data_IF_583758232524
#
_entry.id   IF_583758232524
#
_cell.length_a   1.000
_cell.length_b   1.000
_cell.length_c   1.000
_cell.angle_alpha   90.00
_cell.angle_beta   90.00
_cell.angle_gamma   90.00
#
_symmetry.space_group_name_H-M   'P 1'
#
loop_
_entity.id
_entity.type
_entity.pdbx_description
1 polymer ?
#
# COMPACT_ATOMS: atom_id res chain seq x y z
N UNK A 1 64.83 25.69 -54.48
CA UNK A 1 63.30 26.37 -54.39
C UNK A 1 62.65 24.95 -53.18
N UNK A 2 62.88 25.48 -51.87
CA UNK A 2 62.76 23.81 -50.92
C UNK A 2 61.59 24.53 -50.62
N UNK A 3 60.27 23.04 -50.31
CA UNK A 3 58.90 23.79 -49.91
C UNK A 3 59.04 22.45 -48.64
N UNK A 4 59.18 23.24 -47.39
CA UNK A 4 58.79 22.72 -45.95
C UNK A 4 57.35 22.46 -46.32
N UNK A 5 57.17 20.85 -46.19
CA UNK A 5 55.79 20.86 -45.47
C UNK A 5 55.58 20.50 -43.86
N UNK A 6 54.80 21.29 -43.47
CA UNK A 6 54.49 21.61 -41.90
C UNK A 6 53.10 19.85 -41.79
N UNK A 7 54.08 19.22 -41.07
CA UNK A 7 53.01 17.75 -40.21
C UNK A 7 51.85 19.00 -39.37
N UNK A 8 50.54 18.71 -39.74
CA UNK A 8 49.51 18.70 -38.73
C UNK A 8 49.44 17.48 -37.72
N UNK A 9 50.15 17.66 -36.14
CA UNK A 9 49.52 16.88 -35.59
C UNK A 9 47.93 16.78 -34.80
N UNK A 10 47.31 16.48 -35.59
CA UNK A 10 45.69 16.00 -34.71
C UNK A 10 46.10 15.08 -33.41
N UNK A 11 46.31 15.79 -32.71
CA UNK A 11 45.49 15.28 -31.15
C UNK A 11 44.05 15.01 -30.81
N UNK A 12 43.69 13.32 -30.63
CA UNK A 12 42.42 12.91 -30.57
C UNK A 12 42.63 12.44 -28.61
N UNK A 13 41.59 13.49 -28.20
CA UNK A 13 41.51 13.73 -27.02
C UNK A 13 40.60 12.37 -26.83
N UNK A 14 40.60 11.61 -26.47
CA UNK A 14 39.79 10.53 -25.95
C UNK A 14 38.51 10.97 -24.99
N UNK A 15 37.92 11.01 -24.48
CA UNK A 15 36.88 11.60 -23.56
C UNK A 15 36.67 10.41 -23.37
N UNK A 16 37.45 9.68 -21.89
CA UNK A 16 36.87 9.07 -21.17
C UNK A 16 35.77 9.08 -20.32
N UNK A 17 34.82 8.42 -20.91
CA UNK A 17 33.25 8.60 -20.32
C UNK A 17 33.42 7.71 -19.02
N UNK A 18 33.82 8.35 -18.00
CA UNK A 18 33.69 7.21 -17.09
C UNK A 18 32.13 6.93 -16.17
N UNK A 19 31.68 6.03 -16.74
CA UNK A 19 30.22 5.74 -16.44
C UNK A 19 30.63 5.27 -15.01
N UNK A 20 29.81 5.86 -14.36
CA UNK A 20 29.53 6.05 -12.62
C UNK A 20 28.38 5.08 -12.86
N UNK A 21 28.50 3.57 -12.81
CA UNK A 21 27.14 2.71 -12.36
C UNK A 21 27.25 3.51 -10.68
N UNK A 22 25.79 4.01 -10.78
CA UNK A 22 25.02 4.70 -9.56
C UNK A 22 24.81 3.18 -9.28
N UNK A 23 25.45 2.46 -7.92
CA UNK A 23 24.97 1.23 -7.61
C UNK A 23 23.48 1.56 -6.87
N UNK A 24 22.41 1.43 -7.77
CA UNK A 24 20.89 1.03 -6.97
C UNK A 24 21.65 0.52 -5.78
N UNK A 25 21.13 1.70 -4.65
CA UNK A 25 21.30 0.90 -3.11
C UNK A 25 20.32 -0.16 -3.08
N UNK A 26 20.39 -1.58 -3.10
CA UNK A 26 19.48 -2.47 -2.97
C UNK A 26 19.04 -2.21 -1.66
N UNK A 27 17.80 -2.52 -1.02
CA UNK A 27 17.39 -2.82 0.13
C UNK A 27 17.85 -3.80 1.23
N UNK A 28 18.63 -3.12 2.40
CA UNK A 28 19.30 -4.07 3.23
C UNK A 28 18.88 -4.78 4.45
N UNK A 29 19.30 -5.71 4.53
CA UNK A 29 18.42 -6.69 5.21
C UNK A 29 17.66 -7.74 4.43
N UNK A 30 16.68 -8.19 5.27
CA UNK A 30 16.02 -9.33 4.30
C UNK A 30 14.26 -9.08 4.48
N UNK A 31 14.45 -7.83 3.43
CA UNK A 31 12.49 -7.54 3.53
C UNK A 31 12.17 -8.22 2.28
N UNK A 32 11.07 -8.99 2.80
CA UNK A 32 10.73 -10.16 2.70
C UNK A 32 9.34 -10.01 2.97
N UNK A 33 8.19 -9.87 2.31
CA UNK A 33 6.90 -9.01 2.85
C UNK A 33 5.67 -9.33 1.63
N UNK A 34 4.80 -9.75 2.44
CA UNK A 34 3.88 -10.42 1.27
C UNK A 34 2.67 -9.38 1.48
N UNK A 35 2.17 -8.23 1.03
CA UNK A 35 1.05 -7.43 0.75
C UNK A 35 1.37 -6.68 2.11
N UNK A 36 2.54 -5.86 1.79
CA UNK A 36 2.88 -4.82 2.62
C UNK A 36 1.92 -3.65 3.25
N UNK A 37 1.45 -3.61 4.94
CA UNK A 37 0.25 -2.63 5.56
C UNK A 37 1.35 -1.36 5.39
N UNK A 38 0.37 -0.52 5.50
CA UNK A 38 1.29 1.36 5.49
C UNK A 38 1.83 1.60 6.87
N UNK A 39 3.19 2.25 6.47
CA UNK A 39 4.41 1.92 7.42
C UNK A 39 4.24 2.47 8.57
N UNK A 40 4.20 2.43 9.35
CA UNK A 40 3.80 3.22 11.12
C UNK A 40 5.44 3.23 11.64
N UNK A 41 5.44 4.83 12.40
CA UNK A 41 6.46 5.12 13.29
C UNK A 41 5.89 4.39 14.72
N UNK A 42 6.23 3.88 15.61
CA UNK A 42 6.58 3.89 16.79
C UNK A 42 8.01 3.60 17.82
N UNK A 43 8.03 4.81 18.64
CA UNK A 43 9.35 4.65 19.40
C UNK A 43 10.70 4.76 18.70
N UNK A 44 10.62 5.52 17.24
CA UNK A 44 11.66 6.03 16.57
C UNK A 44 11.81 4.61 15.92
N UNK A 45 11.26 3.31 15.62
CA UNK A 45 11.46 2.80 14.86
C UNK A 45 10.15 2.74 13.91
N UNK A 46 10.47 1.90 12.58
CA UNK A 46 9.25 1.68 11.61
C UNK A 46 9.03 0.48 11.44
N UNK A 47 7.72 0.43 11.28
CA UNK A 47 6.90 -1.65 11.67
C UNK A 47 5.90 -1.21 10.20
N UNK A 48 6.12 -2.65 9.81
CA UNK A 48 5.27 -2.56 8.58
C UNK A 48 4.37 -4.36 8.47
N UNK A 49 3.48 -4.64 8.33
CA UNK A 49 3.14 -6.05 8.59
C UNK A 49 2.59 -6.79 7.48
N UNK A 50 2.39 -7.78 7.13
CA UNK A 50 2.37 -8.23 6.07
C UNK A 50 0.78 -9.61 6.10
N UNK A 51 0.53 -10.38 5.01
CA UNK A 51 0.12 -11.58 5.11
C UNK A 51 0.75 -12.45 6.16
N UNK A 52 -0.14 -13.46 6.72
CA UNK A 52 -0.10 -14.68 7.60
C UNK A 52 0.37 -13.92 9.22
N UNK A 53 0.41 -12.58 9.54
CA UNK A 53 0.35 -12.41 10.58
C UNK A 53 2.13 -11.50 10.93
N UNK A 54 2.68 -12.14 10.33
CA UNK A 54 4.12 -11.50 10.13
C UNK A 54 4.52 -10.22 9.75
N UNK A 55 5.57 -9.31 10.33
CA UNK A 55 5.93 -7.90 9.71
C UNK A 55 7.04 -7.95 9.96
N UNK A 56 7.61 -6.45 9.09
CA UNK A 56 9.42 -6.15 9.40
C UNK A 56 9.24 -5.01 10.19
N UNK A 57 10.81 -4.67 10.60
CA UNK A 57 10.82 -3.66 11.38
C UNK A 57 12.33 -3.01 10.70
N UNK A 58 12.23 -1.78 11.01
CA UNK A 58 13.45 -0.88 10.60
C UNK A 58 13.61 0.19 11.73
N UNK A 59 15.18 0.24 11.48
CA UNK A 59 15.46 1.56 12.56
C UNK A 59 15.84 3.10 11.57
N UNK A 60 15.63 2.78 10.14
CA UNK A 60 16.24 3.89 9.28
C UNK A 60 15.16 3.75 8.27
N UNK A 61 14.34 3.18 7.76
CA UNK A 61 13.30 3.30 7.07
C UNK A 61 14.16 2.42 6.19
N UNK A 62 15.24 2.02 5.81
CA UNK A 62 16.14 1.55 4.81
C UNK A 62 16.18 0.31 4.96
N UNK A 63 16.88 -0.44 5.89
CA UNK A 63 17.48 -1.42 6.25
C UNK A 63 16.00 -2.69 7.23
N UNK A 64 15.53 -3.05 6.16
CA UNK A 64 14.44 -4.03 6.86
C UNK A 64 14.65 -5.62 7.44
N UNK A 65 13.87 -5.87 9.10
CA UNK A 65 14.43 -7.31 9.19
C UNK A 65 13.20 -8.19 9.55
N UNK A 66 12.84 -9.22 9.49
CA UNK A 66 11.77 -9.79 10.27
C UNK A 66 12.00 -9.40 11.76
N UNK A 67 10.62 -9.73 12.30
CA UNK A 67 10.24 -9.01 13.99
C UNK A 67 8.83 -8.37 14.33
N UNK A 68 8.35 -7.67 13.42
CA UNK A 68 7.30 -7.30 13.75
C UNK A 68 5.86 -8.45 14.03
N UNK A 69 5.31 -8.14 14.68
CA UNK A 69 4.13 -8.84 15.02
C UNK A 69 2.30 -8.93 14.99
N UNK A 70 2.04 -9.38 14.61
CA UNK A 70 0.68 -9.17 14.16
C UNK A 70 -0.03 -10.34 14.52
N UNK A 71 -0.76 -10.62 15.51
CA UNK A 71 -1.86 -11.58 15.90
C UNK A 71 -2.33 -12.43 14.61
N UNK A 72 -3.76 -13.08 14.91
CA UNK A 72 -4.75 -13.48 14.13
C UNK A 72 -4.56 -13.91 13.03
N UNK A 73 -3.17 -14.16 12.06
CA UNK A 73 -2.91 -14.68 10.98
C UNK A 73 -3.69 -13.85 9.84
N UNK A 74 -3.98 -14.60 9.05
CA UNK A 74 -5.36 -13.56 8.26
C UNK A 74 -4.06 -12.85 6.80
N UNK A 75 -4.78 -12.27 6.08
CA UNK A 75 -4.29 -11.53 4.44
C UNK A 75 -4.18 -9.97 4.88
N UNK A 76 -3.37 -9.12 4.09
CA UNK A 76 -3.93 -8.39 4.18
C UNK A 76 -4.08 -7.10 4.47
N UNK A 77 -3.10 -6.52 5.41
CA UNK A 77 -3.46 -5.92 6.64
C UNK A 77 -3.16 -4.44 6.06
N UNK A 78 -3.71 -3.50 7.10
CA UNK A 78 -3.54 -2.42 7.08
C UNK A 78 -3.22 -1.73 8.26
N UNK A 79 -2.61 -0.36 8.91
CA UNK A 79 -2.64 0.21 10.18
C UNK A 79 -2.40 1.77 9.77
N UNK A 80 -3.12 2.15 10.74
CA UNK A 80 -3.21 3.56 11.05
C UNK A 80 -2.84 4.04 12.87
N UNK A 81 -2.01 5.03 12.84
CA UNK A 81 -1.73 5.68 14.12
C UNK A 81 -2.59 6.68 14.37
N UNK A 82 -3.88 6.58 15.62
CA UNK A 82 -4.46 7.95 15.83
C UNK A 82 -4.52 7.98 17.47
N UNK A 83 -3.89 8.89 17.91
CA UNK A 83 -3.75 9.84 18.98
C UNK A 83 -2.53 9.02 19.44
N UNK A 84 -2.36 7.84 20.82
CA UNK A 84 -1.34 7.34 21.14
C UNK A 84 -1.43 5.64 20.70
N UNK A 85 -2.14 5.41 20.05
CA UNK A 85 -2.30 3.84 19.71
C UNK A 85 -2.41 3.71 18.30
N UNK A 86 -2.48 2.26 18.35
CA UNK A 86 -2.55 1.23 16.40
C UNK A 86 -3.15 0.72 16.36
N UNK A 87 -4.14 1.38 15.22
CA UNK A 87 -5.16 0.37 14.67
C UNK A 87 -4.99 -0.44 13.74
N UNK A 88 -5.01 -1.43 13.85
CA UNK A 88 -4.75 -2.39 12.54
C UNK A 88 -6.14 -3.43 11.93
N UNK A 89 -5.79 -2.89 10.92
CA UNK A 89 -7.25 -3.65 10.00
C UNK A 89 -6.76 -4.85 9.27
N UNK A 90 -6.81 -6.15 9.42
CA UNK A 90 -6.56 -7.07 8.45
C UNK A 90 -8.09 -8.59 7.90
N UNK A 91 -7.47 -9.11 6.81
CA UNK A 91 -8.51 -10.00 6.44
C UNK A 91 -8.53 -11.61 7.07
N UNK A 92 -9.36 -11.68 8.00
CA UNK A 92 -9.77 -13.14 8.31
C UNK A 92 -9.96 -13.81 6.83
N UNK A 93 -9.62 -14.63 6.43
CA UNK A 93 -10.19 -15.58 5.03
C UNK A 93 -10.99 -16.10 4.95
N UNK A 94 -11.80 -16.14 3.87
CA UNK A 94 -12.61 -17.01 3.70
C UNK A 94 -12.37 -17.41 2.15
N UNK A 95 -12.26 -16.14 1.93
CA UNK A 95 -12.09 -15.92 -0.26
C UNK A 95 -10.54 -16.54 -0.24
N UNK A 96 -10.48 -17.09 -1.24
CA UNK A 96 -9.13 -17.63 -2.09
C UNK A 96 -8.95 -16.67 -3.12
N UNK A 97 -7.72 -17.00 -3.93
CA UNK A 97 -7.32 -16.44 -4.95
C UNK A 97 -8.53 -16.36 -6.19
N UNK A 98 -9.77 -17.16 -5.76
CA UNK A 98 -10.76 -17.32 -6.85
C UNK A 98 -12.42 -16.75 -6.17
N UNK A 99 -12.05 -15.47 -5.29
CA UNK A 99 -13.27 -14.89 -4.89
C UNK A 99 -14.57 -15.53 -4.24
N UNK A 100 -14.21 -15.79 -3.42
CA UNK A 100 -15.18 -17.02 -2.54
C UNK A 100 -15.68 -16.50 -1.98
N UNK A 101 -16.26 -15.16 -1.64
CA UNK A 101 -17.04 -14.20 -1.53
C UNK A 101 -17.37 -14.51 0.21
N UNK A 102 -16.39 -14.81 0.76
CA UNK A 102 -16.52 -15.22 2.58
C UNK A 102 -15.97 -14.80 3.47
N UNK A 103 -14.71 -13.07 3.04
CA UNK A 103 -13.74 -13.01 3.93
C UNK A 103 -14.37 -11.91 5.19
N UNK A 104 -13.84 -11.51 5.71
CA UNK A 104 -14.13 -10.44 6.88
C UNK A 104 -13.00 -9.62 7.02
N UNK A 105 -13.46 -8.56 7.30
CA UNK A 105 -12.05 -7.24 7.94
C UNK A 105 -12.70 -7.40 9.39
N UNK A 106 -11.43 -7.46 10.08
CA UNK A 106 -11.17 -7.18 11.54
C UNK A 106 -10.03 -5.91 11.71
N UNK A 107 -10.63 -5.65 13.31
CA UNK A 107 -10.27 -4.97 13.37
C UNK A 107 -9.42 -4.89 14.65
N UNK A 108 -8.18 -4.72 15.16
CA UNK A 108 -7.62 -4.90 17.03
C UNK A 108 -6.58 -3.45 16.85
N UNK A 109 -6.41 -2.87 18.26
CA UNK A 109 -5.71 -2.30 18.94
C UNK A 109 -4.70 -3.17 19.34
N UNK A 110 -3.71 -1.53 19.73
CA UNK A 110 -2.04 -2.12 20.52
C UNK A 110 -1.27 -0.51 20.64
N UNK A 111 -1.20 -0.36 21.64
CA UNK A 111 -0.49 0.84 22.26
C UNK A 111 0.93 1.34 21.84
N UNK A 112 1.93 0.08 21.42
CA UNK A 112 3.05 -0.26 20.93
C UNK A 112 2.72 -1.25 19.74
N UNK A 113 3.91 -0.67 18.68
CA UNK A 113 4.14 -1.97 17.95
C UNK A 113 5.50 -2.94 18.31
N UNK A 114 6.45 -2.56 19.25
CA UNK A 114 7.32 -3.77 19.80
C UNK A 114 7.19 -4.44 20.26
N UNK A 115 7.12 -5.45 20.12
CA UNK A 115 7.27 -6.87 20.71
C UNK A 115 7.58 -6.80 21.71
N UNK A 116 8.56 -6.13 22.06
CA UNK A 116 9.48 -5.72 23.80
C UNK A 116 9.02 -5.44 24.67
N UNK A 117 7.78 -4.29 24.32
CA UNK A 117 7.28 -2.94 25.16
C UNK A 117 6.35 -4.22 26.31
N UNK A 118 6.82 -4.20 27.20
CA UNK A 118 5.98 -4.43 28.42
C UNK A 118 3.91 -4.15 27.95
N UNK A 119 3.83 -3.24 27.48
CA UNK A 119 2.63 -2.27 26.64
C UNK A 119 2.32 -2.94 25.59
N UNK A 120 3.26 -4.10 25.12
CA UNK A 120 2.81 -4.68 23.88
C UNK A 120 1.83 -5.97 23.76
N UNK A 121 0.72 -5.52 23.85
CA UNK A 121 -0.92 -6.02 23.76
C UNK A 121 -1.86 -5.85 22.88
N UNK A 122 -2.05 -6.71 21.81
CA UNK A 122 -3.36 -6.17 20.88
C UNK A 122 -4.85 -6.76 21.63
N UNK A 123 -5.74 -5.84 21.53
CA UNK A 123 -7.02 -6.15 21.93
C UNK A 123 -7.68 -7.13 20.77
N UNK A 124 -8.96 -7.99 21.80
CA UNK A 124 -9.63 -8.94 21.04
C UNK A 124 -9.98 -8.06 19.55
N UNK A 125 -10.06 -8.91 18.22
CA UNK A 125 -10.15 -8.44 17.18
C UNK A 125 -12.00 -8.20 17.21
N UNK A 126 -11.80 -7.06 16.29
CA UNK A 126 -13.62 -6.97 15.79
C UNK A 126 -13.88 -6.98 14.43
N UNK A 127 -14.61 -7.63 13.91
CA UNK A 127 -15.31 -7.55 12.77
C UNK A 127 -16.37 -6.07 12.52
N UNK A 128 -15.71 -6.02 11.16
CA UNK A 128 -15.78 -4.69 10.43
C UNK A 128 -16.50 -4.94 9.76
N UNK A 129 -16.22 -5.44 8.59
CA UNK A 129 -16.77 -5.89 7.14
C UNK A 129 -17.06 -7.27 6.91
N UNK A 130 -17.95 -7.63 6.17
CA UNK A 130 -18.04 -9.15 5.56
C UNK A 130 -18.77 -9.57 4.48
N UNK A 131 -17.99 -10.52 3.44
CA UNK A 131 -18.34 -10.64 2.12
C UNK A 131 -19.61 -12.08 2.39
N UNK A 132 -19.57 -12.39 3.41
CA UNK A 132 -20.55 -13.32 4.02
C UNK A 132 -22.10 -13.28 3.05
N UNK A 133 -22.43 -13.92 1.76
CA UNK A 133 -23.47 -14.68 1.06
C UNK A 133 -23.60 -12.89 0.36
N UNK A 134 -22.54 -11.95 0.07
CA UNK A 134 -22.49 -11.00 -0.65
C UNK A 134 -21.42 -11.45 -1.86
N UNK A 135 -22.00 -11.66 -3.43
CA UNK A 135 -21.61 -11.88 -4.27
C UNK A 135 -20.93 -11.04 -4.71
N UNK A 136 -21.15 -9.85 -5.01
CA UNK A 136 -20.64 -7.94 -5.79
C UNK A 136 -19.26 -7.31 -4.58
N UNK A 137 -19.04 -8.48 -3.90
CA UNK A 137 -17.64 -8.02 -3.19
C UNK A 137 -16.73 -8.92 -2.16
N UNK A 138 -15.83 -9.05 -2.08
CA UNK A 138 -15.19 -9.94 -1.27
C UNK A 138 -14.00 -8.79 0.04
N UNK A 139 -14.50 -9.14 0.92
CA UNK A 139 -13.89 -8.83 2.30
C UNK A 139 -12.69 -9.25 2.48
N UNK A 140 -11.80 -8.78 1.70
CA UNK A 140 -10.33 -8.43 1.70
C UNK A 140 -9.77 -7.51 1.85
N UNK A 141 -8.44 -6.99 1.67
CA UNK A 141 -7.18 -6.03 1.28
C UNK A 141 -8.08 -4.57 1.63
N UNK A 142 -7.51 -4.43 3.55
CA UNK A 142 -8.16 -3.75 4.29
C UNK A 142 -7.09 -1.95 3.69
N UNK A 143 -7.96 -0.81 3.71
CA UNK A 143 -6.91 0.05 3.29
C UNK A 143 -7.60 1.23 4.23
N UNK A 144 -7.20 1.76 5.31
CA UNK A 144 -7.42 2.55 6.49
C UNK A 144 -6.75 3.86 6.32
N UNK A 145 -7.88 5.27 6.04
CA UNK A 145 -7.82 6.52 6.38
C UNK A 145 -8.09 6.87 7.62
N UNK A 146 -7.51 7.67 8.58
CA UNK A 146 -8.10 8.86 8.78
C UNK A 146 -7.69 10.16 8.71
N UNK A 147 -9.10 10.62 8.44
CA UNK A 147 -9.23 11.85 7.32
C UNK A 147 -8.55 12.97 7.86
N UNK A 148 -7.86 13.60 7.27
CA UNK A 148 -7.14 15.05 8.35
C UNK A 148 -8.02 16.25 8.10
N UNK A 149 -9.10 15.72 7.59
CA UNK A 149 -9.92 17.19 7.10
C UNK A 149 -10.93 17.02 8.38
N UNK A 150 -11.44 16.33 8.87
CA UNK A 150 -12.54 16.00 10.21
C UNK A 150 -11.97 14.83 10.87
N UNK A 151 -11.70 14.30 11.27
CA UNK A 151 -10.80 13.02 11.81
C UNK A 151 -11.71 11.78 11.76
N UNK A 152 -12.76 11.62 10.87
CA UNK A 152 -13.47 10.22 10.57
C UNK A 152 -12.05 9.29 10.06
N UNK A 153 -12.59 8.43 10.29
CA UNK A 153 -11.81 7.21 9.84
C UNK A 153 -12.61 5.91 9.12
N UNK A 154 -11.91 5.80 7.69
CA UNK A 154 -12.51 5.38 6.93
C UNK A 154 -12.01 3.72 6.13
N UNK A 155 -12.43 2.99 5.99
CA UNK A 155 -12.12 1.85 6.03
C UNK A 155 -11.91 1.35 4.35
N UNK A 156 -11.51 1.01 3.47
CA UNK A 156 -11.23 0.33 2.28
C UNK A 156 -11.17 -0.90 2.14
N UNK A 157 -12.37 -1.74 0.89
CA UNK A 157 -12.08 -2.93 1.21
C UNK A 157 -12.39 -4.01 0.12
N UNK A 158 -12.08 -4.98 -0.92
CA UNK A 158 -12.62 -5.22 -2.13
C UNK A 158 -11.71 -6.07 -2.91
N UNK A 159 -11.80 -6.82 -3.88
CA UNK A 159 -10.74 -7.38 -4.90
C UNK A 159 -11.36 -7.02 -6.34
N UNK A 160 -10.83 -7.40 -7.12
CA UNK A 160 -10.89 -7.01 -8.33
C UNK A 160 -12.10 -8.59 -8.79
N UNK A 161 -12.63 -8.80 -8.65
CA UNK A 161 -13.65 -9.61 -8.58
C UNK A 161 -15.09 -9.22 -8.09
N UNK A 162 -15.17 -7.84 -7.46
CA UNK A 162 -16.53 -7.43 -7.18
C UNK A 162 -16.12 -5.67 -6.98
N UNK A 163 -16.64 -5.03 -6.19
CA UNK A 163 -16.70 -3.73 -5.82
C UNK A 163 -15.69 -3.38 -4.31
N UNK A 164 -14.79 -2.35 -4.80
CA UNK A 164 -13.98 -1.67 -3.75
C UNK A 164 -15.54 -1.35 -2.54
N UNK A 165 -15.50 -1.34 -1.96
CA UNK A 165 -16.35 -0.95 -0.93
C UNK A 165 -15.66 0.19 0.10
N UNK A 166 -16.15 1.54 0.66
CA UNK A 166 -15.91 1.92 1.63
C UNK A 166 -16.49 2.33 2.75
N UNK A 167 -16.39 1.76 4.26
CA UNK A 167 -17.23 1.86 5.30
C UNK A 167 -16.66 3.28 6.50
N UNK A 168 -17.61 3.54 6.61
CA UNK A 168 -16.97 4.71 8.20
C UNK A 168 -16.52 3.58 9.60
N UNK A 169 -15.53 3.81 10.15
CA UNK A 169 -15.12 3.57 11.76
C UNK A 169 -15.24 4.42 12.88
N UNK A 170 -15.30 3.87 13.93
CA UNK A 170 -15.53 4.80 14.68
C UNK A 170 -13.91 5.25 15.22
N UNK A 171 -13.53 6.58 15.33
CA UNK A 171 -12.25 6.56 15.62
C UNK A 171 -11.55 6.34 17.03
N UNK A 172 -12.61 5.96 17.77
CA UNK A 172 -12.47 5.71 19.41
C UNK A 172 -12.11 4.01 19.49
N UNK A 173 -12.92 3.27 18.59
CA UNK A 173 -13.05 1.78 18.90
C UNK A 173 -12.87 1.21 18.24
N UNK A 174 -12.83 1.58 16.76
CA UNK A 174 -12.35 1.22 15.48
C UNK A 174 -13.33 -0.23 14.84
N UNK A 175 -14.52 -0.05 15.35
CA UNK A 175 -15.71 -0.16 15.00
C UNK A 175 -16.44 0.25 13.70
N UNK A 176 -17.31 -0.40 12.91
CA UNK A 176 -18.01 0.23 12.26
C UNK A 176 -18.86 1.18 12.79
N UNK A 177 -19.29 2.20 12.12
CA UNK A 177 -19.96 3.23 12.55
C UNK A 177 -21.58 2.88 12.25
N UNK A 178 -22.53 2.60 13.18
CA UNK A 178 -23.96 2.35 12.76
C UNK A 178 -24.68 2.71 12.13
N UNK A 179 -25.59 2.41 11.07
CA UNK A 179 -26.33 2.82 10.35
C UNK A 179 -26.30 3.61 8.97
N UNK A 180 -24.28 3.23 8.64
CA UNK A 180 -23.60 3.64 7.49
C UNK A 180 -23.59 2.69 6.73
N UNK A 181 -23.79 2.83 5.34
CA UNK A 181 -24.05 1.96 4.55
C UNK A 181 -22.42 2.14 3.83
N UNK A 182 -22.11 0.65 2.90
CA UNK A 182 -21.35 0.48 2.23
C UNK A 182 -21.41 1.48 1.11
N UNK A 183 -20.23 2.09 0.53
CA UNK A 183 -20.28 3.05 -0.49
C UNK A 183 -19.15 2.00 -1.53
N UNK A 184 -19.92 1.78 -2.82
CA UNK A 184 -18.91 1.08 -3.92
C UNK A 184 -18.36 2.57 -4.66
N UNK A 185 -16.52 2.15 -4.71
CA UNK A 185 -15.69 3.34 -5.08
C UNK A 185 -14.91 3.56 -6.24
N UNK A 186 -14.61 1.65 -6.60
CA UNK A 186 -14.30 1.10 -7.64
C UNK A 186 -14.50 -0.09 -8.02
N UNK A 187 -14.21 -0.66 -9.21
CA UNK A 187 -13.97 -1.88 -9.71
C UNK A 187 -12.39 -2.10 -10.38
N UNK A 188 -12.75 -3.09 -10.44
CA UNK A 188 -11.17 -3.64 -11.39
C UNK A 188 -9.81 -3.67 -10.68
N UNK A 189 -9.57 -3.48 -9.57
CA UNK A 189 -8.65 -2.97 -8.64
C UNK A 189 -9.20 -3.91 -7.30
N UNK A 190 -7.83 -4.01 -6.29
CA UNK A 190 -7.46 -4.66 -5.09
C UNK A 190 -6.69 -3.75 -4.29
N UNK A 191 -6.37 -3.86 -3.24
CA UNK A 191 -5.16 -3.34 -2.19
C UNK A 191 -5.52 -2.00 -2.06
N UNK A 192 -6.63 -0.92 -2.01
CA UNK A 192 -7.00 -0.01 -2.28
C UNK A 192 -6.23 0.93 -1.00
N UNK A 193 -5.77 1.93 -1.18
CA UNK A 193 -5.34 2.97 0.08
C UNK A 193 -5.98 4.16 -0.61
N UNK A 194 -6.45 5.43 0.49
CA UNK A 194 -6.62 6.38 0.03
C UNK A 194 -5.62 7.38 0.93
N UNK A 195 -5.39 8.49 -0.13
CA UNK A 195 -4.27 9.91 0.51
C UNK A 195 -5.41 11.16 0.33
N UNK A 196 -5.06 11.84 1.34
CA UNK A 196 -5.47 13.18 1.54
C UNK A 196 -4.75 14.39 1.03
N UNK A 197 -4.54 14.67 -0.25
CA UNK A 197 -3.24 15.97 -0.33
C UNK A 197 -4.25 17.14 -1.24
N UNK A 198 -3.90 18.39 -1.03
CA UNK A 198 -4.54 19.46 -1.45
C UNK A 198 -5.94 19.71 -2.01
N UNK A 199 -6.95 19.25 -0.80
CA UNK A 199 -8.15 19.50 -0.97
C UNK A 199 -9.00 18.40 -2.13
N UNK A 200 -7.79 17.46 -2.22
CA UNK A 200 -8.12 16.21 -3.48
C UNK A 200 -8.03 14.94 -2.13
N UNK A 201 -8.98 14.13 -2.39
CA UNK A 201 -8.73 12.57 -2.17
C UNK A 201 -8.16 11.78 -3.06
N UNK A 202 -6.89 10.88 -3.01
CA UNK A 202 -6.54 9.92 -4.43
C UNK A 202 -6.76 8.36 -3.87
N UNK A 203 -7.59 7.65 -4.17
CA UNK A 203 -7.78 6.17 -4.42
C UNK A 203 -6.77 5.56 -5.04
N UNK A 204 -5.53 5.38 -4.66
CA UNK A 204 -4.88 4.29 -5.22
C UNK A 204 -5.06 2.58 -5.10
N UNK A 205 -5.21 1.70 -6.38
CA UNK A 205 -5.69 0.57 -6.04
C UNK A 205 -4.70 -0.05 -7.12
N UNK A 206 -4.60 -1.87 -6.98
CA UNK A 206 -3.57 -2.49 -7.76
C UNK A 206 -4.38 -2.92 -9.01
N UNK A 207 -4.14 -2.95 -10.03
CA UNK A 207 -4.71 -3.65 -11.09
C UNK A 207 -3.65 -4.53 -11.93
N UNK A 208 -4.50 -5.73 -12.22
CA UNK A 208 -3.60 -6.85 -13.20
C UNK A 208 -3.95 -7.82 -12.17
N UNK A 209 -3.04 -8.96 -12.78
CA UNK A 209 -3.06 -10.26 -11.66
C UNK A 209 -1.83 -10.50 -10.78
N UNK A 210 -2.65 -11.22 -9.55
CA UNK A 210 -1.94 -11.22 -8.35
C UNK A 210 -0.81 -13.31 -8.54
N UNK A 211 -0.07 -12.98 -7.69
CA UNK A 211 0.54 -14.42 -7.54
C UNK A 211 0.71 -15.07 -8.79
N UNK A 212 1.05 -14.70 -9.76
CA UNK A 212 1.54 -15.47 -11.00
C UNK A 212 3.36 -15.08 -11.29
N UNK A 213 3.86 -14.91 -10.63
CA UNK A 213 5.34 -15.18 -10.83
C UNK A 213 5.56 -13.78 -11.61
N UNK A 214 6.44 -14.39 -12.92
CA UNK A 214 7.33 -13.59 -13.50
C UNK A 214 6.27 -12.65 -14.16
N UNK A 215 4.78 -14.00 -14.33
CA UNK A 215 3.79 -12.96 -15.29
C UNK A 215 3.09 -11.98 -14.87
N UNK A 216 3.45 -11.63 -13.39
CA UNK A 216 1.88 -10.85 -12.70
C UNK A 216 2.46 -9.48 -13.34
N UNK A 217 1.10 -9.12 -13.90
CA UNK A 217 0.94 -8.14 -14.57
C UNK A 217 0.11 -7.00 -13.47
N UNK A 218 0.33 -7.09 -12.23
CA UNK A 218 0.35 -5.83 -11.69
C UNK A 218 1.18 -4.59 -11.92
N UNK A 219 0.04 -3.26 -11.27
CA UNK A 219 0.76 -2.31 -11.72
C UNK A 219 -0.58 -1.24 -10.72
N UNK A 220 -0.40 -0.16 -10.57
CA UNK A 220 -0.57 1.02 -9.64
C UNK A 220 -1.39 1.83 -10.40
N UNK A 221 -3.05 1.71 -10.23
CA UNK A 221 -3.55 3.10 -11.04
C UNK A 221 -3.99 4.03 -10.10
N UNK A 222 -4.79 4.94 -10.23
CA UNK A 222 -5.19 6.44 -9.32
C UNK A 222 -6.31 7.30 -9.93
N UNK A 223 -7.47 7.11 -9.12
CA UNK A 223 -8.36 8.26 -9.32
C UNK A 223 -8.15 9.28 -7.95
N UNK A 224 -8.97 10.33 -8.58
CA UNK A 224 -8.98 11.73 -7.81
C UNK A 224 -10.57 12.58 -7.19
N UNK A 225 -11.04 12.46 -6.27
CA UNK A 225 -12.35 12.78 -5.80
C UNK A 225 -12.30 13.97 -4.93
N UNK A 226 -13.34 15.02 -4.62
CA UNK A 226 -13.48 15.74 -3.92
C UNK A 226 -13.69 15.58 -2.50
N UNK A 227 -14.19 14.51 -2.56
CA UNK A 227 -14.96 14.01 -1.33
C UNK A 227 -14.93 12.49 -1.15
N UNK A 228 -14.39 12.34 0.01
CA UNK A 228 -13.63 11.06 0.36
C UNK A 228 -14.71 9.14 -0.17
N UNK A 229 -15.68 10.11 -0.26
CA UNK A 229 -17.20 8.47 -0.53
C UNK A 229 -16.96 9.09 -2.25
N UNK A 230 -15.99 9.62 -3.19
CA UNK A 230 -16.17 9.73 -4.39
C UNK A 230 -17.04 10.79 -5.23
N UNK A 231 -17.53 10.64 -6.20
CA UNK A 231 -17.14 9.45 -7.50
C UNK A 231 -15.36 10.10 -7.50
N UNK A 232 -14.67 8.69 -7.82
CA UNK A 232 -13.23 9.09 -7.75
C UNK A 232 -13.09 8.67 -9.41
N UNK A 233 -12.03 9.77 -9.95
CA UNK A 233 -11.93 9.88 -11.72
C UNK A 233 -10.87 9.71 -12.23
N UNK A 234 -10.02 9.31 -13.04
CA UNK A 234 -8.66 9.85 -13.60
C UNK A 234 -8.54 10.68 -13.97
N UNK A 235 -7.31 10.73 -15.05
CA UNK A 235 -7.18 12.18 -15.68
C UNK A 235 -8.10 12.36 -16.83
N UNK A 236 -8.88 11.20 -17.38
CA UNK A 236 -9.69 10.99 -18.82
C UNK A 236 -10.83 11.53 -18.05
N UNK A 237 -11.08 11.75 -16.98
CA UNK A 237 -12.55 12.08 -16.57
C UNK A 237 -13.53 10.48 -16.19
N UNK A 238 -12.70 9.40 -16.60
CA UNK A 238 -13.30 8.30 -16.28
C UNK A 238 -13.37 7.91 -14.99
N UNK A 239 -14.57 7.03 -14.38
CA UNK A 239 -14.87 6.79 -13.05
C UNK A 239 -14.46 5.47 -12.65
N UNK A 240 -13.41 5.43 -11.30
CA UNK A 240 -13.16 3.98 -10.97
C UNK A 240 -14.12 3.00 -10.89
N UNK A 241 -15.50 3.54 -11.02
CA UNK A 241 -16.50 2.70 -11.14
C UNK A 241 -16.87 2.21 -12.23
N UNK A 242 -16.40 2.79 -13.17
CA UNK A 242 -16.43 1.82 -14.79
C UNK A 242 -15.44 1.41 -14.92
N UNK A 243 -13.81 1.02 -14.36
CA UNK A 243 -12.52 0.72 -14.56
C UNK A 243 -12.18 1.82 -14.92
N UNK A 244 -12.01 3.23 -14.83
CA UNK A 244 -11.36 3.76 -14.74
C UNK A 244 -9.62 3.55 -13.41
N UNK A 245 -9.02 4.79 -14.15
CA UNK A 245 -7.79 4.83 -13.50
C UNK A 245 -6.91 5.23 -14.27
N UNK A 246 -5.74 6.36 -13.46
CA UNK A 246 -4.52 6.66 -14.04
C UNK A 246 -3.21 5.91 -13.82
N UNK A 247 -2.47 4.48 -14.03
CA UNK A 247 -1.25 4.43 -13.93
C UNK A 247 -0.62 4.66 -14.05
N UNK A 248 0.26 4.37 -12.46
CA UNK A 248 1.19 5.53 -11.95
C UNK A 248 2.56 4.69 -11.17
N UNK A 249 2.45 3.48 -11.43
CA UNK A 249 3.22 2.52 -11.44
C UNK A 249 3.15 1.13 -12.20
N UNK A 250 4.10 0.75 -13.16
CA UNK A 250 4.22 -0.22 -13.88
C UNK A 250 5.37 -1.30 -13.64
N UNK A 251 5.60 -2.46 -14.41
CA UNK A 251 6.61 -3.69 -14.25
C UNK A 251 7.11 -2.78 -14.92
N UNK A 252 8.89 -2.82 -14.58
CA UNK A 252 9.52 -1.70 -15.90
C UNK A 252 10.80 -3.32 -15.40
N UNK A 253 12.51 -2.96 -16.11
CA UNK A 253 13.26 -3.41 -16.41
C UNK A 253 14.10 -4.25 -14.28
N UNK A 254 13.68 -3.20 -13.25
CA UNK A 254 14.10 -3.77 -12.23
C UNK A 254 12.89 -4.31 -11.04
N UNK A 255 11.62 -4.54 -11.66
CA UNK A 255 10.33 -4.92 -11.08
C UNK A 255 9.34 -5.47 -11.81
N UNK A 256 8.94 -6.86 -11.84
CA UNK A 256 8.02 -7.59 -12.41
C UNK A 256 6.32 -7.30 -11.63
N UNK A 257 5.47 -7.17 -12.06
CA UNK A 257 4.19 -6.83 -11.05
C UNK A 257 4.41 -5.71 -9.92
N UNK A 258 4.38 -4.94 -9.61
CA UNK A 258 4.21 -3.51 -8.97
C UNK A 258 2.98 -3.97 -8.18
N UNK A 259 2.85 -3.96 -7.01
CA UNK A 259 1.20 -3.78 -6.17
C UNK A 259 1.32 -3.74 -4.81
N UNK A 260 0.18 -3.95 -4.41
CA UNK A 260 -0.07 -4.45 -3.09
C UNK A 260 0.65 -3.78 -2.28
N UNK A 261 0.59 -2.41 -1.41
CA UNK A 261 1.37 -1.26 -1.27
C UNK A 261 0.83 -0.22 0.24
N UNK A 262 1.82 -0.64 1.15
CA UNK A 262 1.97 -0.47 1.95
C UNK A 262 2.02 2.16 1.85
N UNK A 263 1.56 2.72 2.67
CA UNK A 263 2.02 3.78 2.56
C UNK A 263 3.39 4.10 3.54
N UNK A 264 3.79 4.97 2.87
CA UNK A 264 5.06 5.40 3.85
C UNK A 264 5.16 7.49 3.71
N UNK A 265 4.80 7.80 4.84
CA UNK A 265 5.54 9.55 4.91
C UNK A 265 6.56 9.07 6.02
N UNK A 266 7.36 9.77 5.67
CA UNK A 266 8.83 9.74 5.89
C UNK A 266 9.15 11.45 6.27
N UNK A 267 9.57 11.75 7.51
CA UNK A 267 10.16 13.00 8.19
C UNK A 267 10.15 14.12 7.04
N UNK A 268 11.17 13.74 6.40
CA UNK A 268 11.33 15.25 5.06
C UNK A 268 10.03 15.21 3.89
N UNK A 269 8.54 14.31 4.26
CA UNK A 269 7.61 15.39 3.70
C UNK A 269 7.57 14.29 2.47
N UNK A 270 8.15 13.61 1.56
CA UNK A 270 8.04 12.81 0.77
C UNK A 270 7.27 11.34 1.00
N UNK A 271 6.28 11.28 0.31
CA UNK A 271 5.29 9.91 0.72
C UNK A 271 6.09 8.94 -0.42
N UNK A 272 6.29 7.85 -0.08
CA UNK A 272 6.66 6.54 -0.47
C UNK A 272 5.55 5.50 -0.49
N UNK A 273 5.92 4.41 -1.47
CA UNK A 273 5.18 3.22 -1.49
C UNK A 273 6.05 2.16 -1.31
N UNK A 274 5.88 0.73 0.19
CA UNK A 274 6.39 0.31 -0.25
C UNK A 274 5.45 -1.07 -0.68
N UNK A 275 6.12 -1.74 -1.64
CA UNK A 275 5.90 -2.44 -2.66
C UNK A 275 6.27 -4.09 -2.75
N UNK A 276 4.92 -4.83 -2.67
CA UNK A 276 5.63 -6.46 -3.13
C UNK A 276 5.88 -5.76 -5.05
N UNK A 277 6.96 -6.84 -5.12
CA UNK A 277 7.66 -7.35 -6.25
C UNK A 277 7.64 -8.54 -6.33
N UNK A 278 7.50 -9.46 -7.06
CA UNK A 278 7.54 -10.17 -7.67
C UNK A 278 8.86 -10.99 -8.62
#
# INVERSE_FOLDING_TARGET
>A
MIMKTKAILLGTAALMFVLTSEKAIAQIGTPYIHDPSTIMECDGKYYTFGTGGGGLISEDGWTWNGGGVRPGGGAAPDAVKIGDRYLIAYSATGGGLGGGHSGKVLTMWNKTLDPNSPDFKYTEPIEVASSVNDEDCDAIDAGLLLDPTDGRLWLSYGTYFGFIRLVELDPATGKRMEGNKEIDIAIDCEATDLIYRDGWYYLLGTHGTCCDGPNSTYNIVVGRSRKVTGPYVDNMGRKMLEGGGKMVIAAGNRQTGPGHFGLFKVADGVEKLSLIHI
#
